data_IF_859703314066
#
_entry.id   IF_859703314066
#
_cell.length_a   1.000
_cell.length_b   1.000
_cell.length_c   1.000
_cell.angle_alpha   90.00
_cell.angle_beta   90.00
_cell.angle_gamma   90.00
#
_symmetry.space_group_name_H-M   'P 1'
#
loop_
_entity.id
_entity.type
_entity.pdbx_description
1 polymer ?
#
# COMPACT_ATOMS: atom_id res chain seq x y z
N UNK A 1 -20.84 34.11 -3.76
CA UNK A 1 -20.94 32.88 -3.48
C UNK A 1 -19.65 31.98 -3.59
N UNK A 2 -18.96 31.60 -3.07
CA UNK A 2 -18.09 31.09 -2.63
C UNK A 2 -18.07 29.77 -3.53
N UNK A 3 -17.54 29.46 -5.05
CA UNK A 3 -17.65 28.42 -5.76
C UNK A 3 -17.40 27.24 -5.04
N UNK A 4 -18.49 26.21 -5.08
CA UNK A 4 -17.99 24.57 -4.95
C UNK A 4 -16.86 24.58 -5.28
N UNK A 5 -15.96 24.24 -4.40
CA UNK A 5 -14.43 23.77 -4.80
C UNK A 5 -14.98 22.27 -5.81
N UNK A 6 -13.91 22.17 -6.59
CA UNK A 6 -13.85 20.51 -7.62
C UNK A 6 -13.97 19.43 -6.10
N UNK A 7 -14.60 18.43 -6.72
CA UNK A 7 -15.04 17.03 -5.98
C UNK A 7 -14.07 16.51 -5.67
N UNK A 8 -13.80 15.86 -4.56
CA UNK A 8 -13.06 14.35 -4.81
C UNK A 8 -12.08 13.39 -6.00
N UNK A 9 -13.30 13.49 -6.63
CA UNK A 9 -13.52 12.68 -8.07
C UNK A 9 -12.23 13.40 -8.73
N UNK A 10 -12.86 14.98 -8.79
CA UNK A 10 -11.99 15.56 -9.85
C UNK A 10 -10.97 15.96 -9.64
N UNK A 11 -10.30 16.35 -8.68
CA UNK A 11 -8.73 16.08 -7.73
C UNK A 11 -8.24 14.90 -8.53
N UNK A 12 -8.35 13.55 -7.68
CA UNK A 12 -7.65 12.65 -8.08
C UNK A 12 -7.52 12.20 -9.63
N UNK A 13 -8.21 12.67 -10.85
CA UNK A 13 -8.06 13.31 -12.20
C UNK A 13 -6.85 13.46 -12.22
N UNK A 14 -6.78 14.30 -11.71
CA UNK A 14 -5.45 15.15 -11.72
C UNK A 14 -3.95 14.76 -11.14
N UNK A 15 -4.06 13.21 -9.90
CA UNK A 15 -3.22 12.47 -9.78
C UNK A 15 -2.48 11.62 -10.75
N UNK A 16 -1.76 12.24 -11.02
CA UNK A 16 -0.43 11.11 -12.08
C UNK A 16 0.08 10.70 -11.26
N UNK A 17 0.18 9.08 -11.74
CA UNK A 17 1.00 8.15 -11.25
C UNK A 17 2.22 8.06 -12.32
N UNK A 18 3.28 7.34 -11.40
CA UNK A 18 4.88 7.91 -12.16
C UNK A 18 4.48 6.89 -12.98
N UNK A 19 4.90 6.36 -14.12
CA UNK A 19 5.24 5.10 -15.18
C UNK A 19 5.95 4.12 -14.60
N UNK A 20 7.04 3.98 -13.91
CA UNK A 20 7.32 3.17 -12.66
C UNK A 20 6.35 2.80 -11.97
N UNK A 21 5.54 3.75 -11.22
CA UNK A 21 5.14 3.02 -10.00
C UNK A 21 3.60 2.14 -10.99
N UNK A 22 3.22 2.83 -12.46
CA UNK A 22 2.31 2.20 -12.90
C UNK A 22 2.62 1.09 -13.37
N UNK A 23 3.98 0.75 -14.11
CA UNK A 23 4.44 -0.60 -14.50
C UNK A 23 4.20 -1.89 -13.33
N UNK A 24 4.71 -1.35 -12.28
CA UNK A 24 4.74 -1.96 -11.34
C UNK A 24 3.37 -2.33 -10.50
N UNK A 25 2.44 -1.54 -10.51
CA UNK A 25 0.98 -1.49 -9.94
C UNK A 25 0.07 -2.42 -11.12
N UNK A 26 0.33 -2.44 -12.42
CA UNK A 26 0.30 -3.68 -12.85
C UNK A 26 0.08 -5.14 -12.88
N UNK A 27 1.58 -4.78 -12.73
CA UNK A 27 2.29 -6.60 -12.54
C UNK A 27 1.52 -6.84 -10.95
N UNK A 28 1.47 -6.15 -10.07
CA UNK A 28 0.68 -6.14 -8.81
C UNK A 28 -0.64 -6.79 -9.08
N UNK A 29 -1.25 -6.15 -9.96
CA UNK A 29 -2.90 -6.19 -10.11
C UNK A 29 -3.17 -7.88 -10.66
N UNK A 30 -2.08 -7.84 -11.93
CA UNK A 30 -2.70 -8.94 -12.66
C UNK A 30 -1.86 -10.63 -11.48
N UNK A 31 -0.76 -10.41 -10.88
CA UNK A 31 -0.70 -10.98 -10.02
C UNK A 31 -1.99 -11.08 -9.24
N UNK A 32 -2.24 -10.48 -8.73
CA UNK A 32 -3.43 -10.46 -7.31
C UNK A 32 -4.46 -11.47 -7.70
N UNK A 33 -5.22 -10.71 -9.18
CA UNK A 33 -6.03 -11.55 -10.01
C UNK A 33 -6.33 -12.78 -10.17
N UNK A 34 -5.16 -13.40 -10.03
CA UNK A 34 -5.00 -15.24 -10.54
C UNK A 34 -4.21 -15.58 -9.51
N UNK A 35 -4.80 -15.27 -8.09
CA UNK A 35 -4.57 -16.16 -6.93
C UNK A 35 -5.42 -17.19 -6.61
N UNK A 36 -6.77 -16.96 -6.70
CA UNK A 36 -8.43 -17.72 -6.70
C UNK A 36 -8.13 -18.74 -8.15
N UNK A 37 -7.64 -19.82 -7.79
CA UNK A 37 -7.61 -20.74 -8.46
C UNK A 37 -8.86 -21.48 -9.09
N UNK A 38 -9.89 -21.44 -7.75
CA UNK A 38 -11.67 -21.38 -8.02
C UNK A 38 -12.30 -20.81 -8.48
N UNK A 39 -12.09 -19.76 -8.70
CA UNK A 39 -12.91 -18.29 -9.80
C UNK A 39 -13.34 -18.93 -10.99
N UNK A 40 -14.64 -18.46 -11.44
CA UNK A 40 -14.75 -19.47 -12.72
C UNK A 40 -15.21 -17.83 -13.15
N UNK A 41 -16.07 -16.88 -12.61
CA UNK A 41 -16.35 -15.55 -12.94
C UNK A 41 -15.39 -14.09 -13.06
N UNK A 42 -15.12 -13.09 -13.12
CA UNK A 42 -14.59 -11.89 -13.30
C UNK A 42 -13.30 -12.13 -12.77
N UNK A 43 -12.73 -12.76 -13.49
CA UNK A 43 -11.25 -13.31 -13.84
C UNK A 43 -10.49 -12.40 -14.01
N UNK A 44 -10.80 -11.08 -14.54
CA UNK A 44 -10.10 -9.88 -14.63
C UNK A 44 -10.11 -8.64 -13.83
N UNK A 45 -10.97 -8.98 -12.54
CA UNK A 45 -10.67 -8.53 -10.76
C UNK A 45 -10.69 -9.17 -9.97
N UNK A 46 -9.90 -8.59 -8.87
CA UNK A 46 -9.46 -9.12 -7.70
C UNK A 46 -10.57 -9.83 -6.59
N UNK A 47 -10.73 -10.73 -6.41
CA UNK A 47 -11.80 -10.99 -5.18
C UNK A 47 -11.41 -11.19 -4.16
N UNK A 48 -12.06 -11.65 -2.83
CA UNK A 48 -11.59 -11.86 -1.16
C UNK A 48 -10.98 -13.16 -1.34
N UNK A 49 -11.22 -13.63 -2.03
CA UNK A 49 -10.36 -15.25 -2.04
C UNK A 49 -9.07 -14.93 -2.47
N UNK A 50 -8.50 -14.34 -3.70
CA UNK A 50 -7.20 -13.76 -4.36
C UNK A 50 -6.60 -13.26 -2.80
N UNK A 51 -7.17 -11.89 -2.20
CA UNK A 51 -6.16 -11.44 -1.32
C UNK A 51 -5.92 -12.44 0.01
N UNK A 52 -6.77 -13.54 0.46
CA UNK A 52 -6.57 -14.60 1.36
C UNK A 52 -5.61 -15.36 0.79
N UNK A 53 -5.40 -15.63 -0.43
CA UNK A 53 -4.62 -16.47 -0.96
C UNK A 53 -2.96 -15.86 -0.98
N UNK A 54 -3.17 -14.67 -1.11
CA UNK A 54 -1.97 -13.52 -1.21
C UNK A 54 -1.44 -13.58 0.42
N UNK A 55 -1.94 -13.36 1.23
CA UNK A 55 -2.22 -12.62 2.69
C UNK A 55 -1.58 -14.47 3.10
N UNK A 56 -1.92 -15.39 3.01
CA UNK A 56 -1.53 -16.64 3.30
C UNK A 56 -0.10 -16.92 2.86
N UNK A 57 0.56 -16.93 1.83
CA UNK A 57 1.62 -17.11 0.92
C UNK A 57 2.64 -15.99 1.56
N UNK A 58 1.94 -14.37 2.25
CA UNK A 58 2.91 -14.05 2.51
C UNK A 58 3.26 -14.07 4.02
N UNK A 59 2.91 -15.56 4.70
CA UNK A 59 2.90 -16.57 5.75
C UNK A 59 1.68 -15.65 7.23
N UNK A 60 0.93 -14.66 6.70
CA UNK A 60 -0.49 -13.86 7.14
C UNK A 60 -1.46 -15.22 7.78
N UNK A 61 -2.13 -14.87 8.57
CA UNK A 61 -3.75 -16.00 8.80
C UNK A 61 -4.66 -14.71 8.86
N UNK A 62 -4.97 -14.43 8.06
CA UNK A 62 -6.36 -13.18 8.15
C UNK A 62 -7.82 -14.30 8.37
N UNK A 63 -8.56 -13.83 9.02
CA UNK A 63 -9.71 -14.38 9.10
C UNK A 63 -10.95 -13.81 7.73
N UNK A 64 -12.03 -14.16 7.44
CA UNK A 64 -12.70 -14.01 6.68
C UNK A 64 -13.25 -12.53 6.42
N UNK A 65 -13.66 -12.20 7.69
CA UNK A 65 -14.38 -10.82 7.70
C UNK A 65 -13.10 -9.93 7.30
N UNK A 66 -11.38 -10.05 7.86
CA UNK A 66 -10.52 -9.22 7.51
C UNK A 66 -10.46 -8.90 6.36
N UNK A 67 -10.62 -10.14 5.50
CA UNK A 67 -10.64 -9.85 3.87
C UNK A 67 -11.22 -9.79 3.42
N UNK A 68 -12.78 -9.30 3.52
CA UNK A 68 -13.74 -9.07 2.95
C UNK A 68 -13.82 -7.41 3.37
N UNK A 69 -13.41 -6.94 4.51
CA UNK A 69 -13.32 -5.62 4.86
C UNK A 69 -11.87 -4.79 3.83
N UNK A 70 -10.75 -5.45 3.57
CA UNK A 70 -9.67 -5.38 2.60
C UNK A 70 -10.39 -5.38 1.41
N UNK A 71 -11.13 -5.49 0.62
CA UNK A 71 -12.41 -5.50 -0.45
C UNK A 71 -13.21 -4.57 -0.49
N UNK A 72 -13.70 -4.24 0.66
CA UNK A 72 -15.36 -3.08 1.30
C UNK A 72 -14.69 -1.56 1.45
N UNK A 73 -12.87 -1.87 1.48
CA UNK A 73 -12.30 -0.19 1.39
C UNK A 73 -12.62 0.11 -0.07
N UNK A 74 -12.36 -0.33 -0.82
CA UNK A 74 -12.05 0.05 -2.20
C UNK A 74 -12.73 -0.46 -3.41
N UNK A 75 -14.09 -1.31 -2.79
CA UNK A 75 -15.33 -1.80 -3.71
C UNK A 75 -16.46 -0.69 -3.56
N UNK A 76 -16.08 0.19 -4.89
CA UNK A 76 -17.18 1.58 -5.02
C UNK A 76 -18.51 0.99 -5.74
N UNK A 77 -18.57 -0.31 -6.28
CA UNK A 77 -19.29 -0.31 -6.76
C UNK A 77 -20.31 -1.44 -6.05
N UNK A 78 -20.01 -1.90 -5.00
CA UNK A 78 -20.49 -3.13 -4.31
C UNK A 78 -20.59 -4.58 -5.05
N UNK A 79 -20.40 -4.84 -5.96
CA UNK A 79 -20.05 -6.02 -6.59
C UNK A 79 -19.09 -7.25 -5.51
N UNK A 80 -18.42 -7.22 -4.66
CA UNK A 80 -17.12 -7.88 -3.99
C UNK A 80 -16.49 -7.88 -4.36
N UNK A 81 -15.70 -7.61 -5.83
CA UNK A 81 -14.68 -7.17 -6.51
C UNK A 81 -13.84 -6.25 -6.31
N UNK A 82 -12.41 -5.85 -6.81
CA UNK A 82 -12.21 -4.82 -6.51
C UNK A 82 -11.71 -4.96 -8.35
N UNK A 83 -11.98 -3.82 -9.29
CA UNK A 83 -11.77 -3.93 -10.64
C UNK A 83 -10.32 -2.92 -10.87
N UNK A 84 -10.29 -2.98 -12.12
CA UNK A 84 -8.61 -2.36 -12.51
C UNK A 84 -9.03 -0.38 -11.93
N UNK A 85 -10.34 -0.41 -12.25
CA UNK A 85 -10.54 1.40 -11.82
C UNK A 85 -10.51 1.98 -10.62
N UNK A 86 -10.85 0.58 -9.81
CA UNK A 86 -10.72 0.87 -8.45
C UNK A 86 -9.85 0.67 -7.82
N UNK A 87 -8.76 -0.06 -8.35
CA UNK A 87 -7.06 -0.32 -7.38
C UNK A 87 -6.68 1.09 -7.87
N UNK A 88 -6.72 1.02 -8.92
CA UNK A 88 -5.96 2.91 -9.61
C UNK A 88 -6.85 4.20 -8.56
N UNK A 89 -7.93 3.99 -8.25
CA UNK A 89 -8.62 4.81 -7.50
C UNK A 89 -8.06 4.80 -5.96
N UNK A 90 -7.88 3.48 -5.40
CA UNK A 90 -7.26 3.33 -3.88
C UNK A 90 -6.01 3.91 -4.37
N UNK A 91 -4.94 3.82 -5.01
CA UNK A 91 -3.85 3.89 -5.18
C UNK A 91 -3.53 5.28 -5.32
N UNK A 92 -4.19 6.19 -5.98
CA UNK A 92 -4.35 7.64 -6.03
C UNK A 92 -4.67 8.51 -4.87
N UNK A 93 -5.93 8.04 -4.06
CA UNK A 93 -5.90 8.40 -2.99
C UNK A 93 -5.09 8.12 -2.25
N UNK A 94 -4.47 6.68 -1.95
CA UNK A 94 -3.70 6.79 -0.51
C UNK A 94 -2.05 7.79 -0.90
N UNK A 95 -1.56 7.81 -2.16
CA UNK A 95 -0.32 8.62 -2.57
C UNK A 95 -0.64 9.80 -2.47
N UNK A 96 -1.94 10.68 -2.75
CA UNK A 96 -2.07 11.81 -1.85
C UNK A 96 -2.60 12.41 -1.01
N UNK A 97 -2.69 11.62 -0.45
CA UNK A 97 -3.18 11.40 1.51
C UNK A 97 -1.85 11.79 2.00
N UNK A 98 -1.45 13.03 2.21
CA UNK A 98 -0.58 13.49 3.61
C UNK A 98 -0.75 13.26 4.60
N UNK A 99 -1.97 12.77 5.27
CA UNK A 99 -2.52 12.71 6.33
C UNK A 99 -2.65 11.31 7.51
N UNK A 100 -2.18 10.53 6.31
CA UNK A 100 -2.44 8.69 6.21
C UNK A 100 -3.85 8.42 7.17
N UNK A 101 -5.23 8.92 6.39
CA UNK A 101 -6.52 8.89 6.86
C UNK A 101 -6.84 8.23 5.92
N UNK A 102 -6.62 8.23 4.48
CA UNK A 102 -7.20 6.76 3.90
C UNK A 102 -7.14 5.52 4.65
N UNK A 103 -8.02 4.70 4.05
CA UNK A 103 -7.95 3.31 4.36
C UNK A 103 -6.78 2.59 3.43
N UNK A 104 -6.01 1.89 4.07
CA UNK A 104 -4.73 1.23 3.46
C UNK A 104 -4.57 -0.16 3.67
N UNK A 105 -5.36 -1.05 3.75
CA UNK A 105 -5.19 -2.39 4.52
C UNK A 105 -4.47 -2.94 2.68
N UNK A 106 -5.48 -2.83 1.90
CA UNK A 106 -5.09 -2.92 0.17
C UNK A 106 -4.08 -2.19 -0.17
N UNK A 107 -4.13 -0.98 -0.34
CA UNK A 107 -2.82 -0.07 -0.54
C UNK A 107 -1.39 -0.53 0.56
N UNK A 108 -1.34 -0.77 1.57
CA UNK A 108 -0.13 -1.70 2.18
C UNK A 108 0.43 -3.01 1.51
N UNK A 109 -0.48 -4.03 1.26
CA UNK A 109 -0.31 -5.40 0.44
C UNK A 109 0.18 -5.09 -0.77
N UNK A 110 -0.56 -4.09 -2.00
CA UNK A 110 -0.22 -3.79 -2.85
C UNK A 110 1.19 -2.93 -3.01
N UNK A 111 1.70 -2.20 -2.00
CA UNK A 111 2.56 -1.26 -2.30
C UNK A 111 4.17 -2.53 -1.62
N UNK A 112 3.78 -3.13 -0.50
CA UNK A 112 4.69 -4.47 -0.59
C UNK A 112 5.02 -5.28 -1.83
N UNK A 113 3.68 -5.56 -2.40
CA UNK A 113 4.17 -6.54 -3.39
C UNK A 113 4.54 -5.77 -4.56
N UNK A 114 4.72 -4.39 -4.41
CA UNK A 114 4.92 -4.10 -6.05
C UNK A 114 6.58 -3.57 -5.80
N UNK A 115 7.40 -3.65 -4.20
CA UNK A 115 9.00 -3.83 -3.96
C UNK A 115 9.11 -5.40 -4.50
N UNK A 116 8.30 -6.19 -4.00
CA UNK A 116 8.67 -7.59 -4.22
C UNK A 116 8.29 -7.88 -5.56
N UNK A 117 9.60 -7.72 -6.57
CA UNK A 117 9.85 -7.81 -8.12
C UNK A 117 9.70 -9.55 -7.96
N UNK A 118 10.09 -10.27 -7.48
CA UNK A 118 10.16 -11.92 -7.80
C UNK A 118 8.59 -12.69 -7.16
N UNK A 119 8.04 -12.12 -6.57
CA UNK A 119 6.79 -12.62 -5.67
C UNK A 119 7.61 -13.79 -4.53
N UNK A 120 8.94 -12.90 -4.10
CA UNK A 120 9.12 -14.06 -2.53
C UNK A 120 8.58 -14.19 -1.50
N UNK A 121 7.79 -13.05 -1.07
CA UNK A 121 7.37 -12.59 0.22
C UNK A 121 8.48 -12.40 1.28
N UNK A 122 9.22 -11.70 0.88
CA UNK A 122 10.66 -10.56 1.47
C UNK A 122 10.74 -9.87 0.37
N UNK A 123 11.14 -8.42 0.75
CA UNK A 123 11.39 -7.23 0.00
C UNK A 123 13.20 -6.87 0.55
N UNK A 124 14.04 -6.44 0.11
CA UNK A 124 15.01 -6.48 0.45
C UNK A 124 15.21 -4.93 0.16
N UNK A 125 16.26 -4.06 0.87
CA UNK A 125 16.34 -2.47 0.93
C UNK A 125 16.42 -1.92 -0.49
N UNK A 126 17.29 -2.74 -1.40
CA UNK A 126 17.77 -2.69 -2.65
C UNK A 126 16.15 -2.40 -3.57
N UNK A 127 15.26 -3.34 -3.14
CA UNK A 127 14.19 -3.74 -4.37
C UNK A 127 13.05 -2.59 -3.96
N UNK A 128 13.56 -1.56 -3.20
CA UNK A 128 12.52 -0.57 -2.41
C UNK A 128 13.22 0.64 -2.93
N UNK A 129 14.36 0.81 -3.48
CA UNK A 129 15.45 2.03 -3.95
C UNK A 129 14.27 2.78 -5.06
N UNK A 130 14.42 2.33 -6.21
CA UNK A 130 13.36 2.70 -7.27
C UNK A 130 11.81 3.62 -7.20
N UNK A 131 10.83 2.77 -6.04
CA UNK A 131 9.82 3.44 -6.24
C UNK A 131 9.82 4.30 -4.98
N UNK A 132 10.57 4.33 -4.02
CA UNK A 132 10.73 5.77 -2.86
C UNK A 132 11.36 6.77 -3.70
N UNK A 133 12.43 6.19 -4.13
CA UNK A 133 13.37 7.50 -5.22
C UNK A 133 12.08 8.21 -5.64
N UNK A 134 11.62 7.58 -6.72
CA UNK A 134 10.57 8.30 -7.35
C UNK A 134 9.49 9.06 -6.38
N UNK A 135 8.89 8.40 -5.33
CA UNK A 135 7.85 8.91 -4.62
C UNK A 135 8.34 9.59 -3.50
N UNK A 136 9.21 9.96 -3.12
CA UNK A 136 9.82 11.04 -1.88
C UNK A 136 10.91 11.90 -2.41
N UNK A 137 11.62 10.98 -3.77
CA UNK A 137 12.99 11.82 -4.04
C UNK A 137 14.25 11.90 -3.06
N UNK A 138 15.60 11.98 -3.98
CA UNK A 138 16.67 11.88 -3.11
C UNK A 138 16.89 12.23 -1.41
N UNK A 139 16.13 13.22 -1.25
CA UNK A 139 16.46 14.18 -0.09
C UNK A 139 15.58 13.12 1.55
N UNK A 140 14.66 12.31 1.09
CA UNK A 140 13.90 11.48 2.37
C UNK A 140 14.17 10.16 1.80
N UNK A 141 15.12 9.85 0.99
CA UNK A 141 15.05 8.23 0.33
C UNK A 141 15.34 7.70 1.63
N UNK A 142 16.93 7.96 2.75
CA UNK A 142 17.04 7.24 3.95
C UNK A 142 16.07 7.56 4.90
N UNK A 143 15.30 8.13 4.95
CA UNK A 143 14.28 8.42 6.28
C UNK A 143 13.11 7.38 6.00
N UNK A 144 12.83 7.42 4.75
CA UNK A 144 11.81 6.30 4.42
C UNK A 144 12.50 4.81 4.44
N UNK A 145 13.55 4.25 3.99
CA UNK A 145 14.40 3.09 3.99
C UNK A 145 14.42 3.27 5.94
N UNK A 146 14.48 4.28 6.66
CA UNK A 146 14.36 3.79 8.15
C UNK A 146 13.24 3.59 8.37
N UNK A 147 12.00 3.77 8.32
CA UNK A 147 10.96 4.11 8.44
C UNK A 147 10.28 2.29 8.19
N UNK A 148 11.01 1.86 6.97
CA UNK A 148 10.10 0.32 6.40
C UNK A 148 11.60 -0.66 7.23
N UNK A 149 12.72 -0.34 7.44
CA UNK A 149 13.58 -1.45 7.69
C UNK A 149 14.21 -1.02 9.24
N UNK A 150 13.71 0.21 9.65
CA UNK A 150 14.13 0.67 11.02
C UNK A 150 16.05 1.31 10.72
N UNK A 151 16.41 1.01 12.15
CA UNK A 151 17.67 1.49 12.20
C UNK A 151 18.68 0.48 11.76
N UNK A 152 19.41 0.95 10.87
CA UNK A 152 20.44 -0.10 10.33
C UNK A 152 21.58 -0.79 11.65
N UNK A 153 20.44 -1.63 12.63
CA UNK A 153 21.52 -2.87 13.02
C UNK A 153 22.29 -4.07 11.97
N UNK A 154 23.12 -3.89 11.37
CA UNK A 154 23.41 -4.95 10.42
C UNK A 154 24.40 -5.72 11.55
N UNK A 155 23.65 -6.93 11.91
CA UNK A 155 24.11 -7.58 12.32
C UNK A 155 26.30 -8.00 11.27
N UNK A 156 27.04 -7.18 11.90
CA UNK A 156 28.34 -7.57 11.26
C UNK A 156 28.80 -8.98 10.68
N UNK A 157 28.06 -10.42 11.60
CA UNK A 157 28.34 -11.40 11.04
C UNK A 157 27.41 -12.00 10.54
N UNK A 158 26.34 -11.59 9.80
CA UNK A 158 25.46 -12.16 8.37
C UNK A 158 25.63 -11.62 7.36
N UNK A 159 26.08 -12.31 6.38
CA UNK A 159 25.90 -11.59 4.95
C UNK A 159 24.90 -11.42 4.25
N UNK A 160 24.03 -11.82 4.79
CA UNK A 160 22.24 -11.89 4.13
C UNK A 160 22.26 -10.34 4.02
N UNK A 161 21.63 -10.20 3.29
CA UNK A 161 20.96 -8.46 2.57
C UNK A 161 20.19 -8.68 3.61
N UNK A 162 19.76 -7.40 4.12
CA UNK A 162 18.60 -7.05 5.50
C UNK A 162 17.35 -6.96 4.28
N UNK A 163 16.58 -7.46 4.73
CA UNK A 163 15.18 -8.01 4.22
C UNK A 163 14.01 -8.06 5.38
N UNK A 164 12.67 -7.83 4.55
CA UNK A 164 11.32 -7.42 5.49
C UNK A 164 10.31 -8.39 5.00
N UNK A 165 9.56 -8.99 6.10
CA UNK A 165 8.58 -9.35 5.49
C UNK A 165 7.17 -9.03 5.41
N UNK A 166 6.31 -9.36 4.76
CA UNK A 166 4.78 -8.33 4.82
C UNK A 166 4.48 -7.73 6.34
N UNK A 167 4.61 -8.94 7.07
CA UNK A 167 4.02 -8.60 8.62
C UNK A 167 4.54 -7.24 9.16
N UNK A 168 5.89 -7.18 9.35
CA UNK A 168 6.98 -6.91 9.89
C UNK A 168 6.84 -5.19 8.51
N UNK A 169 6.77 -5.27 7.68
CA UNK A 169 6.52 -4.37 6.77
C UNK A 169 4.93 -3.07 7.54
N UNK A 170 4.31 -3.95 7.48
CA UNK A 170 2.79 -3.41 7.55
C UNK A 170 2.86 -2.80 9.77
N UNK A 171 3.39 -3.66 10.23
CA UNK A 171 3.70 -3.01 11.47
C UNK A 171 4.61 -1.82 11.58
N UNK A 172 5.81 -1.80 11.04
CA UNK A 172 6.02 -0.51 10.58
C UNK A 172 5.81 0.89 10.54
N UNK A 173 5.15 0.49 8.98
CA UNK A 173 4.12 1.70 8.70
C UNK A 173 2.94 2.09 9.39
N UNK A 174 2.18 0.82 9.76
CA UNK A 174 1.33 1.52 10.78
C UNK A 174 1.72 2.39 11.98
N UNK A 175 2.72 1.87 12.88
CA UNK A 175 3.33 2.69 13.73
C UNK A 175 3.62 4.00 13.47
N UNK A 176 4.20 4.31 11.97
CA UNK A 176 4.68 5.49 11.82
C UNK A 176 3.14 6.21 11.61
N UNK A 177 2.26 6.13 10.28
CA UNK A 177 1.04 6.52 10.27
C UNK A 177 0.36 6.76 11.96
N UNK A 178 0.04 6.05 12.73
CA UNK A 178 -0.49 6.23 13.97
C UNK A 178 0.50 7.59 14.43
N UNK A 179 2.12 7.63 14.41
CA UNK A 179 2.60 8.99 15.06
C UNK A 179 2.15 9.86 14.70
N UNK A 180 2.15 10.09 12.90
CA UNK A 180 1.63 11.31 12.23
C UNK A 180 0.13 11.75 12.47
N UNK A 181 -0.30 11.00 12.75
CA UNK A 181 -1.78 11.09 12.49
C UNK A 181 -1.66 11.68 14.60
N UNK A 182 -1.43 11.15 15.37
CA UNK A 182 -1.16 11.82 16.98
C UNK A 182 -0.60 13.61 16.72
N UNK A 183 1.04 13.39 16.06
CA UNK A 183 1.08 14.89 16.13
C UNK A 183 0.28 15.97 15.15
N UNK A 184 -0.46 15.31 14.26
CA UNK A 184 -1.59 16.55 13.69
C UNK A 184 -2.51 16.85 14.63
N UNK A 185 -3.23 16.26 16.03
CA UNK A 185 -4.01 16.18 16.64
C UNK A 185 -3.43 16.59 17.86
N UNK A 186 -1.78 16.24 18.06
CA UNK A 186 -1.29 17.37 19.22
C UNK A 186 -0.91 19.59 18.43
N UNK A 187 -1.26 19.12 17.38
CA UNK A 187 -0.53 20.96 16.36
C UNK A 187 -2.19 21.47 16.89
N UNK A 188 -3.09 21.02 16.52
CA UNK A 188 -4.28 21.06 16.19
C UNK A 188 -4.91 21.83 17.77
N UNK A 189 -4.61 21.36 19.15
CA UNK A 189 -4.78 21.29 20.55
C UNK A 189 -4.26 22.65 20.56
N UNK A 190 -3.33 23.02 20.40
CA UNK A 190 -2.36 24.24 20.24
C UNK A 190 -2.76 25.47 19.49
N UNK A 191 -3.10 25.49 18.53
CA UNK A 191 -3.78 26.16 17.07
C UNK A 191 -4.74 26.97 18.11
N UNK A 192 -5.48 26.05 18.65
CA UNK A 192 -7.13 26.46 18.96
C UNK A 192 -7.25 26.99 20.82
N UNK A 193 -5.48 27.21 21.51
CA UNK A 193 -5.50 28.20 22.73
C UNK A 193 -4.69 29.44 22.64
#
# INVERSE_FOLDING_TARGET
MEKLKTSPAEVLKTVHIQTIEYEQLNRVFDFLKTRDTTKTENLDKISSMDIARTLQFLGCKPTRAEVELIIWEVDDDLDGFVSRQEFEIMYKRCISDSMDLEPRQLYNLVTFLMYDKDFRGRVTIEETLQILFVRHGRKNLDEEIKAIFGDEQRDKDTSEEQSITYSEYVEKITRRALKRQAGYLGKRKKDDQ
#
